data_IF_889687426171
#
_entry.id   IF_889687426171
#
_cell.length_a   1.000
_cell.length_b   1.000
_cell.length_c   1.000
_cell.angle_alpha   90.00
_cell.angle_beta   90.00
_cell.angle_gamma   90.00
#
_symmetry.space_group_name_H-M   'P 1'
#
loop_
_entity.id
_entity.type
_entity.pdbx_description
1 polymer ?
#
# COMPACT_ATOMS: atom_id res chain seq x y z
N UNK A 1 53.95 2.01 13.68
CA UNK A 1 53.98 1.40 12.21
C UNK A 1 52.60 1.80 11.32
N UNK A 2 52.92 2.31 10.08
CA UNK A 2 52.23 2.81 9.47
C UNK A 2 51.20 1.83 8.57
N UNK A 3 49.97 2.18 8.35
CA UNK A 3 49.13 2.17 6.91
C UNK A 3 47.52 1.78 6.99
N UNK A 4 46.73 2.88 6.84
CA UNK A 4 46.06 3.34 5.45
C UNK A 4 44.68 2.90 5.29
N UNK A 5 43.54 3.51 5.53
CA UNK A 5 42.82 3.88 4.87
C UNK A 5 42.23 3.08 3.54
N UNK A 6 41.08 2.62 3.35
CA UNK A 6 40.21 2.89 1.76
C UNK A 6 38.62 2.61 2.07
N UNK A 7 38.06 3.98 1.61
CA UNK A 7 36.79 3.96 1.63
C UNK A 7 36.40 3.65 -0.05
N UNK A 8 35.19 2.88 -0.74
CA UNK A 8 35.13 3.12 -1.71
C UNK A 8 33.90 3.40 -1.85
N UNK A 9 33.47 5.00 -2.48
CA UNK A 9 32.87 5.73 -2.80
C UNK A 9 32.36 4.97 -4.39
N UNK A 10 31.15 4.97 -4.61
CA UNK A 10 30.71 4.58 -6.53
C UNK A 10 30.08 5.12 -7.06
N UNK A 11 29.62 6.64 -7.10
CA UNK A 11 29.18 7.16 -8.34
C UNK A 11 29.11 6.17 -9.91
N UNK A 12 28.08 6.30 -10.62
CA UNK A 12 28.26 6.09 -11.98
C UNK A 12 26.78 6.97 -12.24
N UNK A 13 26.85 8.02 -13.17
CA UNK A 13 26.40 8.19 -14.25
C UNK A 13 25.93 7.87 -15.65
N UNK A 14 24.38 8.49 -16.02
CA UNK A 14 23.90 8.20 -17.19
C UNK A 14 24.94 8.42 -17.90
N UNK A 15 24.20 8.06 -19.50
CA UNK A 15 24.55 8.04 -20.56
C UNK A 15 23.37 7.65 -21.44
N UNK A 16 22.71 8.39 -22.12
CA UNK A 16 22.00 8.26 -23.31
C UNK A 16 22.73 8.65 -24.96
N UNK A 17 22.15 7.73 -25.82
CA UNK A 17 22.41 7.67 -26.89
C UNK A 17 21.68 6.88 -27.49
N UNK A 18 20.54 6.96 -28.52
CA UNK A 18 20.27 6.77 -30.10
C UNK A 18 19.85 7.74 -30.82
N UNK A 19 20.43 7.33 -31.57
CA UNK A 19 20.47 7.77 -33.41
C UNK A 19 19.73 7.52 -33.95
N UNK A 20 18.97 8.52 -34.75
CA UNK A 20 18.14 7.83 -35.68
C UNK A 20 18.00 8.94 -36.79
N UNK A 21 18.43 8.70 -38.26
CA UNK A 21 18.96 9.37 -39.46
C UNK A 21 17.74 9.28 -40.46
N UNK A 22 17.49 10.52 -41.18
CA UNK A 22 17.21 10.88 -42.43
C UNK A 22 15.65 10.56 -42.81
N UNK A 23 15.37 12.04 -43.68
CA UNK A 23 15.37 12.11 -45.33
C UNK A 23 15.23 13.51 -45.56
N UNK A 24 15.53 14.26 -46.80
CA UNK A 24 15.55 15.16 -47.05
C UNK A 24 14.59 14.76 -48.48
N UNK A 25 13.65 15.71 -48.78
CA UNK A 25 12.82 16.51 -50.04
C UNK A 25 12.47 17.63 -50.24
N UNK A 26 12.73 17.97 -50.82
CA UNK A 26 12.81 19.81 -51.30
C UNK A 26 11.84 19.76 -52.78
N UNK A 27 11.09 20.65 -52.75
CA UNK A 27 10.76 21.48 -53.90
C UNK A 27 9.66 22.68 -53.76
N UNK A 28 9.80 23.50 -54.19
CA UNK A 28 9.05 24.98 -54.28
C UNK A 28 7.81 25.19 -55.08
N UNK A 29 6.71 26.59 -54.99
CA UNK A 29 6.64 27.63 -54.37
C UNK A 29 5.35 27.72 -54.90
N UNK A 30 4.99 28.83 -54.42
CA UNK A 30 4.28 30.12 -54.98
C UNK A 30 3.18 31.19 -54.18
N UNK A 31 2.88 32.37 -54.21
CA UNK A 31 2.43 32.98 -52.85
C UNK A 31 1.04 34.08 -52.64
N UNK A 32 0.45 33.52 -51.93
CA UNK A 32 -0.73 34.90 -52.03
C UNK A 32 -1.18 35.17 -50.72
N UNK A 33 -0.94 36.65 -50.50
CA UNK A 33 -1.85 37.67 -49.68
C UNK A 33 -1.15 37.74 -47.99
N UNK A 34 -1.01 38.77 -47.70
CA UNK A 34 -1.08 40.04 -46.32
C UNK A 34 -2.34 39.58 -45.88
N UNK A 35 -2.80 38.91 -44.81
CA UNK A 35 -3.51 39.55 -43.86
C UNK A 35 -3.17 40.00 -42.25
N UNK A 36 -3.78 41.27 -41.94
CA UNK A 36 -3.23 41.90 -41.03
C UNK A 36 -3.60 41.30 -39.36
N UNK A 37 -2.57 41.06 -38.70
CA UNK A 37 -2.49 40.70 -37.34
C UNK A 37 -3.81 41.20 -36.72
N UNK A 38 -4.83 40.88 -36.16
CA UNK A 38 -5.12 41.62 -34.74
C UNK A 38 -4.67 40.44 -34.08
N UNK A 39 -3.92 40.87 -32.85
CA UNK A 39 -3.07 40.34 -31.91
C UNK A 39 -3.90 40.92 -30.61
N UNK A 40 -5.06 39.81 -30.16
CA UNK A 40 -5.91 40.08 -29.03
C UNK A 40 -4.93 39.07 -27.89
N UNK A 41 -3.78 39.90 -27.62
CA UNK A 41 -2.49 39.39 -26.70
C UNK A 41 -2.88 40.92 -25.70
N UNK A 42 -3.74 39.86 -24.71
CA UNK A 42 -3.86 40.84 -23.19
C UNK A 42 -2.27 40.02 -22.41
N UNK A 43 -1.68 40.94 -22.78
CA UNK A 43 0.26 41.01 -22.27
C UNK A 43 -0.62 40.57 -20.40
N UNK A 44 -0.26 39.28 -20.63
CA UNK A 44 -0.23 38.84 -19.24
C UNK A 44 0.47 39.56 -18.10
N UNK A 45 0.48 40.54 -17.24
CA UNK A 45 1.42 40.91 -16.51
C UNK A 45 1.86 39.90 -15.71
N UNK A 46 2.94 39.65 -15.75
CA UNK A 46 3.54 39.04 -14.52
C UNK A 46 3.75 39.46 -13.72
N UNK A 47 3.30 38.61 -12.21
CA UNK A 47 3.15 39.41 -11.09
C UNK A 47 4.48 40.54 -10.29
N UNK A 48 5.57 40.09 -11.49
CA UNK A 48 6.67 41.42 -11.30
C UNK A 48 6.67 42.26 -11.50
N UNK A 49 5.46 42.49 -12.32
CA UNK A 49 4.79 44.32 -13.01
C UNK A 49 3.79 44.73 -11.76
N UNK A 50 3.67 44.82 -10.92
CA UNK A 50 3.39 45.51 -9.97
C UNK A 50 3.78 46.87 -9.72
N UNK A 51 3.12 47.94 -10.17
CA UNK A 51 3.53 49.47 -10.15
C UNK A 51 3.99 49.70 -8.71
N UNK A 52 4.01 49.14 -7.55
CA UNK A 52 4.64 49.54 -5.92
C UNK A 52 5.66 48.68 -5.29
N UNK A 53 6.01 47.35 -6.41
CA UNK A 53 6.70 46.08 -5.53
C UNK A 53 8.32 46.37 -5.97
N UNK A 54 9.06 45.99 -5.11
CA UNK A 54 10.28 45.78 -5.57
C UNK A 54 10.10 44.93 -6.95
N UNK A 55 11.08 44.87 -8.13
CA UNK A 55 11.00 43.85 -9.02
C UNK A 55 11.62 42.63 -7.95
N UNK A 56 10.53 41.45 -8.22
CA UNK A 56 10.76 40.35 -7.51
C UNK A 56 11.63 39.59 -9.27
N UNK A 57 12.93 39.24 -8.47
CA UNK A 57 14.07 38.77 -9.35
C UNK A 57 14.00 37.31 -9.50
N UNK A 58 12.83 36.46 -8.97
CA UNK A 58 12.97 34.74 -8.82
C UNK A 58 13.33 34.83 -7.79
N UNK A 59 14.48 34.85 -6.82
CA UNK A 59 15.63 34.31 -6.50
C UNK A 59 14.78 34.66 -4.92
N UNK A 60 13.51 35.28 -4.44
CA UNK A 60 13.36 35.17 -3.08
C UNK A 60 11.27 34.79 -3.39
N UNK A 61 10.76 34.15 -2.22
CA UNK A 61 9.62 33.60 -2.24
C UNK A 61 8.93 34.34 -1.98
N UNK A 62 7.92 35.13 -2.43
CA UNK A 62 7.04 36.13 -2.41
C UNK A 62 5.70 35.58 -1.08
N UNK A 63 5.56 36.73 -0.49
CA UNK A 63 4.41 36.50 0.33
C UNK A 63 3.30 35.78 -0.06
N UNK A 64 3.12 35.80 -1.82
CA UNK A 64 1.91 36.19 -1.96
C UNK A 64 2.27 34.67 -2.66
N UNK A 65 4.04 33.54 -2.79
CA UNK A 65 3.32 32.31 -3.30
C UNK A 65 3.66 31.61 -2.18
N UNK A 66 2.80 31.82 -1.34
CA UNK A 66 2.43 30.90 -0.23
C UNK A 66 1.03 30.56 -0.48
N UNK A 67 0.49 30.42 -1.14
CA UNK A 67 -0.85 29.98 -1.58
C UNK A 67 -0.81 28.58 -1.08
N UNK A 68 -1.07 28.61 0.57
CA UNK A 68 -1.81 26.96 1.16
C UNK A 68 -3.07 27.09 0.78
N UNK A 69 -3.06 25.40 0.27
CA UNK A 69 -4.44 25.16 -0.56
C UNK A 69 -5.39 24.91 1.27
N UNK A 70 -5.68 25.80 1.32
CA UNK A 70 -6.32 25.10 2.95
C UNK A 70 -7.91 23.88 2.46
N UNK A 71 -8.31 23.64 1.49
CA UNK A 71 -9.60 22.74 0.92
C UNK A 71 -8.59 21.56 0.69
N UNK A 72 -7.09 22.12 0.30
CA UNK A 72 -6.54 20.52 0.75
C UNK A 72 -7.19 19.94 1.80
N UNK A 73 -7.40 18.37 1.61
CA UNK A 73 -7.23 17.29 2.87
C UNK A 73 -5.65 16.84 3.03
N UNK A 74 -5.85 17.44 4.32
CA UNK A 74 -4.15 17.17 4.83
C UNK A 74 -3.56 15.70 4.61
N UNK A 75 -4.47 14.90 4.42
CA UNK A 75 -4.27 13.63 4.08
C UNK A 75 -3.59 13.65 2.86
N UNK A 76 -2.17 13.96 2.14
CA UNK A 76 -1.62 13.30 1.35
C UNK A 76 -2.26 11.91 1.11
N UNK A 77 -3.27 11.61 0.24
CA UNK A 77 -3.81 9.93 -0.18
C UNK A 77 -2.57 9.28 -0.35
N UNK A 78 -1.57 9.23 -0.02
CA UNK A 78 -0.74 8.13 -0.96
C UNK A 78 -1.65 6.60 0.04
N UNK A 79 -2.33 6.01 -1.26
CA UNK A 79 -2.91 4.99 -1.94
C UNK A 79 -1.38 4.43 -1.44
N UNK A 80 -1.55 3.23 -0.13
CA UNK A 80 -0.56 2.34 -0.10
C UNK A 80 -0.64 1.10 -0.98
N UNK A 81 0.17 0.86 -1.49
CA UNK A 81 0.27 -0.27 -2.50
C UNK A 81 1.90 -0.89 -2.58
N UNK A 82 1.33 -2.55 -2.97
CA UNK A 82 2.76 -3.38 -2.51
C UNK A 82 3.29 -3.72 -3.54
N UNK A 83 4.39 -3.40 -3.95
CA UNK A 83 5.56 -3.62 -4.31
C UNK A 83 5.99 -4.72 -4.84
N UNK A 84 6.07 -5.54 -3.72
CA UNK A 84 6.58 -7.35 -4.00
C UNK A 84 5.92 -8.10 -3.26
N UNK A 85 5.57 -9.16 -3.39
CA UNK A 85 5.40 -10.19 -2.58
C UNK A 85 6.83 -11.24 -2.66
N UNK A 86 6.94 -11.69 -1.63
CA UNK A 86 8.19 -12.85 -1.10
C UNK A 86 7.51 -14.12 -0.41
N UNK A 87 7.60 -15.31 -0.51
CA UNK A 87 7.45 -16.27 0.71
C UNK A 87 7.12 -15.87 1.76
N UNK A 88 8.33 -15.05 2.49
CA UNK A 88 8.53 -14.71 3.46
C UNK A 88 8.10 -13.44 4.33
N UNK A 89 7.94 -12.37 3.12
CA UNK A 89 8.09 -10.92 3.35
C UNK A 89 7.32 -10.28 2.29
N UNK A 90 6.55 -9.00 2.52
CA UNK A 90 5.74 -8.15 1.78
C UNK A 90 6.52 -6.76 1.47
N UNK A 91 6.76 -6.02 0.58
CA UNK A 91 7.54 -5.07 0.28
C UNK A 91 6.80 -4.08 -0.22
N UNK A 92 6.06 -2.87 0.55
CA UNK A 92 5.15 -1.86 -0.29
C UNK A 92 6.36 -0.91 -0.98
N UNK A 93 5.32 -0.13 -1.47
CA UNK A 93 5.81 0.96 -2.88
C UNK A 93 6.61 1.80 -1.85
N UNK A 94 6.40 2.54 -0.50
CA UNK A 94 7.70 3.16 0.15
C UNK A 94 8.86 2.26 0.75
N UNK A 95 8.88 1.05 0.29
CA UNK A 95 10.19 0.64 0.13
C UNK A 95 10.20 -0.25 2.03
N UNK A 96 8.99 0.02 2.52
CA UNK A 96 8.61 -1.05 3.73
C UNK A 96 8.77 -2.54 3.87
N UNK A 97 9.62 -3.22 4.47
CA UNK A 97 9.42 -4.44 4.18
C UNK A 97 8.88 -5.03 5.26
N UNK A 98 7.64 -6.46 5.25
CA UNK A 98 6.91 -6.76 6.39
C UNK A 98 6.90 -8.38 6.26
N UNK A 99 7.94 -8.66 7.23
CA UNK A 99 7.53 -10.54 7.51
C UNK A 99 6.54 -11.18 8.45
N UNK A 100 5.36 -9.83 8.58
CA UNK A 100 4.32 -10.48 9.51
C UNK A 100 3.24 -10.66 8.93
N UNK A 101 2.30 -10.94 9.16
CA UNK A 101 0.80 -10.81 8.72
C UNK A 101 0.42 -9.25 8.79
N UNK A 102 -0.20 -8.89 8.18
CA UNK A 102 -1.08 -7.32 7.94
C UNK A 102 -2.01 -7.71 7.43
N UNK A 103 -2.58 -6.58 7.94
CA UNK A 103 -3.83 -5.89 7.55
C UNK A 103 -3.77 -4.55 7.02
N UNK A 104 -4.26 -4.11 6.19
CA UNK A 104 -4.33 -2.98 5.31
C UNK A 104 -6.04 -2.49 4.99
N UNK A 105 -6.18 -1.31 5.79
CA UNK A 105 -7.62 -1.11 5.93
C UNK A 105 -7.40 0.71 6.08
N UNK A 106 -8.43 1.21 5.04
CA UNK A 106 -8.72 2.90 5.04
C UNK A 106 -6.77 3.57 5.05
N UNK A 107 -6.40 2.96 3.56
CA UNK A 107 -4.83 3.43 3.70
C UNK A 107 -3.73 3.68 4.77
N UNK A 108 -3.66 2.80 5.63
CA UNK A 108 -3.52 2.07 6.59
C UNK A 108 -2.98 0.20 6.89
N UNK A 109 -1.82 0.88 7.36
CA UNK A 109 -0.78 -0.84 7.89
C UNK A 109 -0.84 -1.21 9.03
N UNK A 110 -1.58 -2.32 9.17
CA UNK A 110 -1.52 -2.47 10.39
C UNK A 110 -0.86 -4.31 10.53
N UNK A 111 -0.05 -4.16 11.77
CA UNK A 111 0.48 -5.47 11.91
C UNK A 111 -1.06 -6.53 12.72
N UNK A 112 -0.88 -7.57 12.08
CA UNK A 112 -2.03 -8.22 12.75
C UNK A 112 -2.02 -9.66 13.26
N UNK A 113 -2.27 -9.88 14.38
CA UNK A 113 -2.30 -11.06 15.34
C UNK A 113 -3.57 -11.98 15.33
N UNK A 114 -3.88 -13.05 14.28
CA UNK A 114 -4.54 -13.55 13.67
C UNK A 114 -4.20 -14.87 14.28
N UNK A 115 -5.56 -15.50 14.63
CA UNK A 115 -4.82 -17.17 15.03
C UNK A 115 -4.40 -18.17 14.11
N UNK A 116 -3.72 -19.08 14.87
CA UNK A 116 -3.06 -20.32 14.37
C UNK A 116 -4.12 -20.61 12.49
N UNK A 117 -3.32 -20.66 11.84
CA UNK A 117 -3.94 -21.01 10.64
C UNK A 117 -3.15 -21.56 9.71
N UNK A 118 -3.78 -23.58 9.38
CA UNK A 118 -2.82 -24.13 9.08
C UNK A 118 -2.89 -24.26 7.56
N UNK A 119 -1.84 -23.67 6.80
CA UNK A 119 -2.09 -23.29 5.64
C UNK A 119 -1.85 -24.97 4.65
N UNK A 120 -1.35 -26.02 5.08
CA UNK A 120 -1.61 -27.66 4.45
C UNK A 120 -2.69 -28.20 3.82
N UNK A 121 -4.31 -28.00 4.94
CA UNK A 121 -4.77 -28.79 5.07
C UNK A 121 -6.37 -28.11 5.59
N UNK A 122 -6.21 -26.67 5.38
CA UNK A 122 -7.39 -25.74 5.63
C UNK A 122 -8.90 -26.05 4.95
N UNK A 123 -9.68 -26.07 5.00
CA UNK A 123 -11.01 -26.41 4.17
C UNK A 123 -12.18 -26.08 4.69
N UNK A 124 -13.46 -25.86 4.01
CA UNK A 124 -14.96 -24.55 4.55
C UNK A 124 -15.38 -25.83 5.74
N UNK A 125 -15.38 -26.81 5.84
CA UNK A 125 -15.45 -27.71 6.93
C UNK A 125 -15.11 -27.09 8.16
N UNK A 126 -14.13 -26.52 8.65
CA UNK A 126 -13.93 -25.63 9.44
C UNK A 126 -12.36 -26.00 10.08
N UNK A 127 -11.92 -27.50 9.53
CA UNK A 127 -10.64 -28.34 9.82
C UNK A 127 -9.42 -27.29 9.23
N UNK A 128 -8.67 -26.93 10.49
CA UNK A 128 -7.54 -26.08 9.83
C UNK A 128 -7.81 -24.71 10.37
N UNK A 129 -9.30 -23.93 10.64
CA UNK A 129 -9.92 -23.60 11.40
C UNK A 129 -10.08 -23.01 12.73
N UNK A 130 -9.34 -24.42 13.94
CA UNK A 130 -9.95 -24.76 14.77
C UNK A 130 -10.02 -23.43 15.99
N UNK A 131 -8.53 -22.86 15.27
CA UNK A 131 -8.09 -21.72 16.78
C UNK A 131 -8.66 -20.16 16.12
N UNK A 132 -9.45 -20.53 15.06
CA UNK A 132 -10.35 -19.26 14.79
C UNK A 132 -11.60 -19.10 15.29
N UNK A 133 -12.36 -20.48 15.34
CA UNK A 133 -13.47 -20.64 15.89
C UNK A 133 -13.94 -21.08 17.42
N UNK A 134 -12.43 -21.02 17.91
CA UNK A 134 -12.25 -21.32 19.23
C UNK A 134 -12.34 -22.72 19.61
N UNK A 135 -12.35 -23.31 19.12
CA UNK A 135 -13.30 -24.90 19.30
C UNK A 135 -11.96 -25.44 18.92
N UNK A 136 -11.74 -26.79 19.78
CA UNK A 136 -10.73 -28.08 20.02
C UNK A 136 -10.74 -28.68 18.81
N UNK A 137 -11.79 -29.59 18.81
CA UNK A 137 -12.24 -30.51 17.52
C UNK A 137 -13.81 -30.24 17.22
N UNK A 138 -13.69 -30.35 15.84
CA UNK A 138 -15.31 -30.28 15.13
C UNK A 138 -15.83 -31.37 15.07
N UNK A 139 -16.88 -31.42 15.79
CA UNK A 139 -18.03 -32.44 15.47
C UNK A 139 -18.58 -32.92 14.21
N UNK A 140 -18.26 -33.79 12.97
CA UNK A 140 -18.83 -34.06 12.42
C UNK A 140 -20.98 -34.08 12.09
N UNK A 141 -21.42 -33.17 11.56
CA UNK A 141 -22.73 -32.69 11.22
C UNK A 141 -23.23 -32.07 12.45
N UNK A 142 -22.43 -31.13 13.12
CA UNK A 142 -23.08 -29.83 13.53
C UNK A 142 -23.16 -28.85 12.89
N UNK A 143 -23.97 -27.96 12.83
CA UNK A 143 -23.98 -26.51 12.01
C UNK A 143 -22.97 -25.52 13.15
N UNK A 144 -21.94 -25.14 12.46
CA UNK A 144 -20.85 -24.08 12.92
C UNK A 144 -21.60 -22.81 13.52
N UNK A 145 -21.61 -22.07 14.33
CA UNK A 145 -22.41 -20.87 14.39
C UNK A 145 -21.40 -19.99 14.56
N UNK A 146 -21.32 -18.51 14.61
CA UNK A 146 -20.23 -17.42 14.59
C UNK A 146 -20.24 -17.40 16.51
N UNK A 147 -18.60 -17.68 16.59
CA UNK A 147 -18.01 -17.63 17.83
C UNK A 147 -17.95 -15.75 18.42
N UNK A 148 -17.91 -16.17 19.87
CA UNK A 148 -17.37 -14.70 20.02
C UNK A 148 -15.90 -14.31 19.79
N UNK A 149 -14.61 -15.44 19.61
CA UNK A 149 -13.57 -15.21 18.87
C UNK A 149 -13.12 -15.25 17.69
N UNK A 150 -14.42 -15.17 16.60
CA UNK A 150 -14.37 -14.80 15.50
C UNK A 150 -14.55 -13.37 15.78
N UNK A 151 -15.94 -13.10 16.25
CA UNK A 151 -15.82 -11.79 16.68
C UNK A 151 -14.92 -10.40 16.69
N UNK A 152 -14.03 -11.17 17.64
CA UNK A 152 -13.00 -10.38 18.18
C UNK A 152 -11.69 -10.32 17.26
N UNK A 153 -11.41 -11.25 16.28
CA UNK A 153 -10.80 -11.37 16.01
C UNK A 153 -10.58 -10.29 14.23
N UNK A 154 -11.95 -10.04 13.89
CA UNK A 154 -12.42 -9.49 13.43
C UNK A 154 -13.04 -7.75 13.45
N UNK A 155 -12.89 -7.60 15.08
CA UNK A 155 -13.34 -5.81 15.35
C UNK A 155 -13.21 -5.24 14.94
N UNK A 156 -11.87 -4.90 14.42
CA UNK A 156 -11.01 -3.62 14.00
C UNK A 156 -12.32 -3.22 12.92
N UNK A 157 -13.38 -4.26 11.65
CA UNK A 157 -14.11 -3.88 10.67
C UNK A 157 -15.23 -3.00 11.33
N UNK A 158 -16.01 -3.64 12.49
CA UNK A 158 -16.32 -2.95 13.46
C UNK A 158 -16.33 -1.59 14.12
N UNK A 159 -15.05 -1.02 14.12
CA UNK A 159 -14.67 -0.29 14.96
C UNK A 159 -14.56 1.10 14.20
N UNK A 160 -14.22 0.63 12.91
CA UNK A 160 -13.63 1.49 11.76
C UNK A 160 -15.17 2.67 11.29
N UNK A 161 -15.29 3.54 11.22
CA UNK A 161 -16.27 4.70 10.62
C UNK A 161 -16.33 4.37 9.32
N UNK A 162 -15.06 3.83 8.61
CA UNK A 162 -15.74 3.62 6.80
C UNK A 162 -15.39 2.22 6.75
N UNK A 163 -16.16 1.68 6.73
CA UNK A 163 -15.92 -0.17 6.46
C UNK A 163 -15.73 0.10 5.19
N UNK A 164 -14.64 -1.45 4.77
CA UNK A 164 -14.28 -1.68 3.20
C UNK A 164 -15.70 -2.39 3.26
N UNK A 165 -15.97 -2.47 1.44
CA UNK A 165 -17.23 -3.12 1.08
C UNK A 165 -16.45 -4.67 0.43
N UNK A 166 -15.15 -4.80 0.10
CA UNK A 166 -14.43 -6.04 -0.43
C UNK A 166 -13.51 -6.22 1.14
N UNK A 167 -13.22 -7.27 1.43
CA UNK A 167 -12.31 -7.77 2.27
C UNK A 167 -11.33 -8.51 1.62
N UNK A 168 -10.02 -8.81 0.80
CA UNK A 168 -9.31 -9.61 0.43
C UNK A 168 -8.67 -10.08 1.10
N UNK A 169 -9.11 -12.11 1.43
CA UNK A 169 -8.03 -12.10 2.58
C UNK A 169 -7.15 -13.09 1.75
N UNK A 170 -5.70 -13.09 1.92
CA UNK A 170 -4.59 -13.49 1.23
C UNK A 170 -3.96 -14.48 2.40
N UNK A 171 -4.23 -16.32 1.74
CA UNK A 171 -3.97 -16.92 2.89
C UNK A 171 -2.75 -17.40 3.12
N UNK A 172 -2.02 -16.97 2.66
CA UNK A 172 -0.61 -17.77 2.32
C UNK A 172 -0.40 -18.18 0.67
N UNK A 173 0.59 -19.21 0.42
CA UNK A 173 0.44 -19.68 -0.47
C UNK A 173 -0.71 -20.96 -1.25
N UNK A 174 -1.73 -20.58 -0.64
CA UNK A 174 -2.98 -21.36 -1.27
C UNK A 174 -4.12 -20.62 -0.84
N UNK A 175 -4.83 -21.03 -1.98
CA UNK A 175 -6.36 -20.59 -1.37
C UNK A 175 -6.95 -21.42 -0.32
N UNK A 176 -7.38 -20.81 0.78
CA UNK A 176 -8.10 -21.24 2.17
C UNK A 176 -9.27 -21.25 2.32
N UNK A 177 -10.39 -21.48 1.91
CA UNK A 177 -11.73 -21.01 1.87
C UNK A 177 -12.19 -21.05 3.49
N UNK A 178 -12.58 -19.99 4.11
CA UNK A 178 -12.79 -20.08 5.71
C UNK A 178 -14.27 -20.22 5.90
N UNK A 179 -14.71 -21.18 6.81
CA UNK A 179 -15.95 -21.97 7.29
C UNK A 179 -17.23 -20.70 7.32
N UNK A 180 -18.24 -21.30 7.43
CA UNK A 180 -19.71 -20.17 7.39
C UNK A 180 -19.40 -19.26 8.12
N UNK A 181 -19.31 -19.60 9.30
CA UNK A 181 -19.73 -18.71 10.20
C UNK A 181 -18.83 -17.10 10.25
N UNK A 182 -17.40 -17.49 9.82
CA UNK A 182 -16.44 -16.34 9.40
C UNK A 182 -17.43 -15.69 8.10
N UNK A 183 -17.11 -15.84 7.22
CA UNK A 183 -18.18 -15.47 6.18
C UNK A 183 -19.56 -14.76 6.63
N UNK A 184 -20.55 -15.21 7.52
CA UNK A 184 -21.66 -15.26 8.02
C UNK A 184 -21.46 -13.29 8.69
N UNK A 185 -20.36 -13.89 9.42
CA UNK A 185 -19.99 -12.62 10.50
C UNK A 185 -19.68 -11.54 9.67
N UNK A 186 -18.62 -11.34 8.77
CA UNK A 186 -18.25 -10.58 7.85
C UNK A 186 -19.37 -10.01 6.92
N UNK A 187 -20.12 -10.77 6.02
CA UNK A 187 -21.39 -10.60 5.58
C UNK A 187 -22.55 -9.87 6.21
N UNK A 188 -22.54 -10.00 7.54
CA UNK A 188 -23.62 -9.65 8.92
C UNK A 188 -22.91 -7.80 8.71
N UNK A 189 -21.61 -7.86 8.62
CA UNK A 189 -21.11 -6.47 8.67
C UNK A 189 -21.26 -5.54 7.88
N UNK A 190 -21.63 -5.89 6.37
CA UNK A 190 -21.74 -5.44 4.73
C UNK A 190 -20.44 -5.65 4.13
N UNK A 191 -19.15 -6.17 4.24
CA UNK A 191 -18.13 -6.80 4.11
C UNK A 191 -18.64 -8.09 3.01
N UNK A 192 -18.02 -8.38 1.70
CA UNK A 192 -18.00 -8.91 1.00
C UNK A 192 -16.26 -9.27 1.15
N UNK A 193 -16.28 -11.06 1.37
CA UNK A 193 -14.92 -12.03 1.46
C UNK A 193 -14.40 -12.13 0.19
N UNK A 194 -13.44 -12.02 -0.54
CA UNK A 194 -12.91 -12.94 -1.56
C UNK A 194 -11.48 -13.45 -0.52
N UNK A 195 -11.30 -14.09 -0.77
CA UNK A 195 -10.13 -15.58 -0.68
C UNK A 195 -9.38 -15.82 -1.55
N UNK A 196 -8.02 -15.31 -1.67
CA UNK A 196 -6.93 -15.67 -2.58
C UNK A 196 -5.80 -16.35 -1.99
N UNK A 197 -4.47 -16.58 -3.20
CA UNK A 197 -3.12 -16.39 -2.62
C UNK A 197 -2.40 -14.98 -2.45
N UNK A 198 -1.69 -14.56 -1.07
CA UNK A 198 -1.37 -13.69 -0.63
C UNK A 198 -0.36 -12.93 -2.01
N UNK A 199 0.14 -13.63 -2.97
CA UNK A 199 0.18 -12.56 -4.07
C UNK A 199 -0.99 -12.32 -5.01
N UNK A 200 -1.71 -13.18 -5.21
CA UNK A 200 -3.03 -12.64 -5.68
C UNK A 200 -3.88 -11.50 -5.38
N UNK A 201 -4.52 -11.63 -3.66
CA UNK A 201 -4.47 -10.90 -3.49
C UNK A 201 -4.03 -9.46 -3.09
N UNK A 202 -2.92 -9.05 -2.71
CA UNK A 202 -1.63 -8.61 -3.60
C UNK A 202 -1.94 -7.29 -4.47
N UNK A 203 -2.06 -8.22 -5.97
CA UNK A 203 -2.46 -7.64 -6.75
C UNK A 203 -3.69 -7.18 -7.04
N UNK A 204 -4.60 -8.12 -6.73
CA UNK A 204 -6.38 -7.67 -6.81
C UNK A 204 -6.09 -6.48 -5.94
N UNK A 205 -5.82 -6.43 -4.46
CA UNK A 205 -6.13 -5.43 -3.81
C UNK A 205 -5.65 -3.72 -4.19
N UNK A 206 -4.00 -3.96 -5.28
CA UNK A 206 -3.62 -2.53 -5.96
C UNK A 206 -4.78 -1.94 -7.31
N UNK A 207 -5.05 -3.07 -7.45
CA UNK A 207 -5.86 -2.92 -9.17
C UNK A 207 -7.07 -2.21 -8.30
N UNK A 208 -7.57 -2.85 -6.99
CA UNK A 208 -9.17 -1.90 -7.14
C UNK A 208 -8.96 -0.29 -6.18
N UNK A 209 -7.95 -0.83 -5.38
CA UNK A 209 -7.63 0.51 -4.86
C UNK A 209 -7.55 1.54 -5.79
N UNK A 210 -6.48 1.19 -7.01
CA UNK A 210 -6.44 2.15 -8.32
C UNK A 210 -7.51 2.21 -8.79
N UNK A 211 -8.20 1.73 -8.44
CA UNK A 211 -10.03 2.00 -9.15
C UNK A 211 -10.95 2.78 -7.98
N UNK A 212 -10.33 3.12 -6.95
CA UNK A 212 -10.91 4.31 -5.96
C UNK A 212 -11.94 3.52 -5.16
N UNK A 213 -11.79 1.87 -5.08
CA UNK A 213 -13.01 0.95 -4.01
C UNK A 213 -12.50 0.90 -2.97
N UNK A 214 -13.70 1.07 -2.32
CA UNK A 214 -13.00 0.99 -1.05
C UNK A 214 -13.21 -0.91 -0.56
N UNK A 215 -11.66 -0.76 -0.44
CA UNK A 215 -11.33 -2.17 -0.38
C UNK A 215 -10.25 -2.39 0.96
N UNK A 216 -10.58 -3.51 1.47
CA UNK A 216 -9.28 -3.55 2.60
C UNK A 216 -8.71 -5.14 2.02
N UNK A 217 -7.37 -5.13 2.77
CA UNK A 217 -6.52 -6.45 2.48
C UNK A 217 -5.92 -6.97 4.13
N UNK A 218 -6.28 -8.61 4.25
CA UNK A 218 -5.78 -9.49 4.77
C UNK A 218 -4.35 -9.86 4.14
N UNK A 219 -3.00 -10.04 4.25
CA UNK A 219 -2.11 -10.51 3.92
C UNK A 219 -1.32 -11.35 4.61
N UNK A 220 -0.97 -12.75 4.83
CA UNK A 220 -0.47 -13.89 5.79
C UNK A 220 0.65 -14.36 4.71
N UNK A 221 2.20 -13.96 4.83
CA UNK A 221 3.27 -14.20 4.31
C UNK A 221 2.93 -16.45 4.19
N UNK A 222 3.54 -16.81 2.94
CA UNK A 222 3.56 -18.10 2.66
C UNK A 222 4.37 -18.81 3.83
N UNK A 223 5.75 -18.21 3.93
CA UNK A 223 6.29 -18.96 4.90
C UNK A 223 6.29 -18.45 6.25
N UNK A 224 5.77 -18.64 7.40
CA UNK A 224 6.10 -17.96 8.57
C UNK A 224 7.46 -17.55 9.05
N UNK A 225 7.50 -16.40 9.62
CA UNK A 225 8.80 -15.86 10.26
C UNK A 225 8.74 -16.26 11.54
N UNK A 226 9.67 -16.94 12.26
CA UNK A 226 9.56 -17.43 13.80
C UNK A 226 9.53 -15.96 14.52
N UNK A 227 8.49 -15.57 15.20
CA UNK A 227 8.50 -14.20 15.95
C UNK A 227 8.72 -14.45 17.21
N UNK A 228 9.99 -13.92 18.21
CA UNK A 228 9.98 -13.82 19.09
C UNK A 228 9.19 -12.66 20.03
N UNK A 229 8.37 -12.75 21.08
CA UNK A 229 7.65 -11.38 21.60
C UNK A 229 8.97 -11.82 22.93
N UNK A 230 9.50 -10.44 23.52
CA UNK A 230 9.66 -9.77 24.66
C UNK A 230 8.82 -9.12 25.67
N UNK A 231 8.86 -9.67 26.97
CA UNK A 231 7.71 -8.56 27.95
C UNK A 231 8.93 -7.60 28.41
N UNK A 232 8.26 -6.60 28.80
CA UNK A 232 9.49 -5.85 29.45
C UNK A 232 10.20 -6.27 30.35
N UNK A 233 9.75 -7.17 31.55
CA UNK A 233 10.90 -7.77 32.18
C UNK A 233 11.84 -9.13 31.68
N UNK A 234 11.58 -9.54 30.40
CA UNK A 234 12.34 -10.18 29.63
C UNK A 234 13.73 -9.15 28.66
N UNK A 235 12.99 -8.12 28.51
CA UNK A 235 13.73 -6.93 28.16
C UNK A 235 14.60 -6.82 28.68
N UNK A 236 14.41 -6.31 30.13
CA UNK A 236 15.23 -6.10 31.46
C UNK A 236 16.59 -6.91 31.80
N UNK A 237 16.03 -8.02 31.77
CA UNK A 237 16.70 -9.13 31.62
C UNK A 237 17.47 -9.01 30.62
N UNK A 238 17.46 -9.18 29.43
CA UNK A 238 18.79 -9.14 28.06
C UNK A 238 19.36 -8.04 28.53
N UNK A 239 19.22 -6.81 28.97
CA UNK A 239 19.70 -5.84 29.17
C UNK A 239 20.65 -6.01 30.18
N UNK A 240 20.35 -6.58 31.15
CA UNK A 240 21.18 -6.57 32.34
C UNK A 240 21.65 -7.76 32.21
N UNK A 241 22.44 -8.14 31.39
CA UNK A 241 22.85 -9.19 30.88
C UNK A 241 22.83 -10.32 31.36
N UNK A 242 21.84 -10.98 32.10
CA UNK A 242 21.61 -12.01 32.20
C UNK A 242 21.20 -12.72 31.56
N UNK A 243 21.62 -13.87 31.10
CA UNK A 243 21.32 -15.14 30.47
C UNK A 243 20.95 -16.34 30.77
#
# INVERSE_FOLDING_TARGET
>A
MRATLWIRSAVRGSSCLLCESARTSVLRVAPVARHAHLSTSSSLRLPSDDPGGKPNTGQHRTVYDDFFNILESATLTTNVSIASTSPTSLTLHDGLVLSEPIVILNNNVFLWDHPKLNQDYAVPSGIGWEAWLGVEKIEAGKKLKVTDKVKQVFRVFELVDERPEILLFGTGKRVLPPPGPVREYLNGLGIQLDVQSTHDAASTYNMLTEEGRKVAAILIPSEPTPKKRYTPDDLQKLLSGQR
#
